data_IF_316977076614
#
_entry.id   IF_316977076614
#
_cell.length_a   1.000
_cell.length_b   1.000
_cell.length_c   1.000
_cell.angle_alpha   90.00
_cell.angle_beta   90.00
_cell.angle_gamma   90.00
#
_symmetry.space_group_name_H-M   'P 1'
#
loop_
_entity.id
_entity.type
_entity.pdbx_description
1 polymer ?
#
# COMPACT_ATOMS: atom_id res chain seq x y z
N UNK A 1 -6.57 -28.08 3.44
CA UNK A 1 -5.76 -26.43 4.23
C UNK A 1 -5.27 -26.10 3.05
N UNK A 2 -5.46 -24.46 2.57
CA UNK A 2 -4.93 -23.49 2.11
C UNK A 2 -3.75 -23.11 2.45
N UNK A 3 -2.57 -23.34 1.40
CA UNK A 3 -0.87 -23.24 1.78
C UNK A 3 0.01 -22.38 0.52
N UNK A 4 0.76 -21.98 0.57
CA UNK A 4 1.44 -21.18 -0.15
C UNK A 4 0.97 -19.65 -0.88
N UNK A 5 0.98 -19.77 -1.99
CA UNK A 5 0.67 -18.61 -2.76
C UNK A 5 -0.97 -18.46 -3.33
N UNK A 6 -1.46 -19.98 -2.84
CA UNK A 6 -3.18 -20.08 -2.75
C UNK A 6 -3.43 -19.47 -1.73
N UNK A 7 -2.63 -19.57 -0.61
CA UNK A 7 -3.11 -18.48 0.90
C UNK A 7 -2.88 -17.16 0.47
N UNK A 8 -2.09 -16.73 0.32
CA UNK A 8 -1.67 -15.01 -0.42
C UNK A 8 -2.91 -14.54 -1.10
N UNK A 9 -2.82 -15.30 -2.33
CA UNK A 9 -4.28 -14.40 -3.14
C UNK A 9 -5.45 -14.93 -1.92
N UNK A 10 -5.95 -15.87 -1.39
CA UNK A 10 -6.84 -15.84 -0.33
C UNK A 10 -7.14 -14.69 0.74
N UNK A 11 -6.02 -14.23 1.21
CA UNK A 11 -6.00 -13.24 1.92
C UNK A 11 -5.34 -11.62 1.09
N UNK A 12 -6.07 -11.90 -0.28
CA UNK A 12 -6.03 -10.43 -1.00
C UNK A 12 -7.04 -9.40 -0.50
N UNK A 13 -6.50 -8.61 0.40
CA UNK A 13 -8.08 -7.41 0.83
C UNK A 13 -7.94 -6.30 -0.17
N UNK A 14 -7.65 -6.49 -1.68
CA UNK A 14 -7.68 -5.27 -2.36
C UNK A 14 -9.27 -5.34 -3.11
N UNK A 15 -9.80 -6.53 -3.18
CA UNK A 15 -11.35 -6.10 -3.59
C UNK A 15 -11.98 -5.94 -2.14
N UNK A 16 -11.78 -5.70 -1.18
CA UNK A 16 -12.35 -4.99 0.13
C UNK A 16 -12.11 -4.06 0.13
N UNK A 17 -10.94 -3.11 0.13
CA UNK A 17 -10.27 -1.79 0.43
C UNK A 17 -10.76 -1.04 -1.09
N UNK A 18 -11.12 -1.52 -2.05
CA UNK A 18 -11.53 -0.71 -3.31
C UNK A 18 -13.27 -0.75 -2.50
N UNK A 19 -13.87 -0.88 -1.77
CA UNK A 19 -15.26 -0.54 -1.99
C UNK A 19 -15.39 0.38 -0.41
N UNK A 20 -13.89 0.71 0.28
CA UNK A 20 -14.17 2.00 0.88
C UNK A 20 -14.15 3.15 0.53
N UNK A 21 -15.17 4.02 0.91
CA UNK A 21 -15.62 4.78 0.44
C UNK A 21 -15.06 6.08 1.15
N UNK A 22 -14.50 6.41 2.32
CA UNK A 22 -14.24 6.77 3.13
C UNK A 22 -12.15 7.83 2.80
N UNK A 23 -11.88 8.43 3.47
CA UNK A 23 -10.39 8.58 3.33
C UNK A 23 -9.45 7.76 3.66
N UNK A 24 -8.30 7.33 2.60
CA UNK A 24 -7.57 6.13 2.74
C UNK A 24 -6.20 6.49 1.93
N UNK A 25 -5.46 6.33 3.10
CA UNK A 25 -3.81 6.93 2.63
C UNK A 25 -3.17 5.63 2.80
N UNK A 26 -2.35 5.45 0.99
CA UNK A 26 -1.45 4.21 0.98
C UNK A 26 -0.34 4.89 0.70
N UNK A 27 0.68 4.49 1.46
CA UNK A 27 2.00 4.86 1.07
C UNK A 27 2.81 3.44 1.10
N UNK A 28 3.49 3.82 0.21
CA UNK A 28 4.50 2.75 -0.99
C UNK A 28 6.43 3.30 -1.05
N UNK A 29 6.77 2.10 -1.02
CA UNK A 29 8.37 2.59 -1.36
C UNK A 29 8.25 2.22 -3.17
N UNK A 30 8.94 3.22 -3.67
CA UNK A 30 9.94 3.08 -4.91
C UNK A 30 10.45 2.09 -5.50
N UNK A 31 11.23 1.36 -4.57
CA UNK A 31 11.80 0.16 -4.51
C UNK A 31 10.91 -1.20 -4.60
N UNK A 32 9.63 -1.37 -3.71
CA UNK A 32 9.25 -2.50 -4.29
C UNK A 32 8.97 -3.70 -5.49
N UNK A 33 9.63 -4.74 -4.88
CA UNK A 33 9.51 -5.67 -6.13
C UNK A 33 8.28 -6.62 -6.26
N UNK A 34 7.34 -6.19 -5.02
CA UNK A 34 6.19 -7.45 -5.30
C UNK A 34 5.06 -6.42 -5.68
N UNK A 35 4.96 -5.37 -5.16
CA UNK A 35 3.87 -4.14 -5.05
C UNK A 35 3.86 -2.86 -5.84
N UNK A 36 3.72 -2.78 -7.34
CA UNK A 36 3.53 -2.08 -7.90
C UNK A 36 2.47 -0.86 -7.60
N UNK A 37 2.74 0.74 -7.90
CA UNK A 37 1.19 1.04 -8.07
C UNK A 37 0.21 0.74 -8.59
N UNK A 38 0.57 0.48 -9.73
CA UNK A 38 -0.89 -0.27 -10.29
C UNK A 38 -1.48 -1.42 -9.65
N UNK A 39 -0.69 -2.62 -9.03
CA UNK A 39 -1.14 -3.99 -8.35
C UNK A 39 -1.60 -3.21 -6.66
N UNK A 40 -1.35 -1.95 -6.50
CA UNK A 40 -1.61 -1.62 -5.12
C UNK A 40 -3.10 -0.31 -4.76
N UNK A 41 -3.12 0.20 -6.40
CA UNK A 41 -4.41 1.32 -6.34
C UNK A 41 -5.06 0.13 -7.31
N UNK A 42 -6.09 -0.22 -7.01
CA UNK A 42 -7.50 -0.82 -7.53
C UNK A 42 -8.52 0.14 -7.84
N UNK A 43 -8.40 1.76 -7.13
CA UNK A 43 -9.82 2.36 -6.26
C UNK A 43 -9.38 3.55 -7.12
N UNK A 44 -10.70 3.97 -7.60
CA UNK A 44 -11.14 5.16 -8.64
C UNK A 44 -11.49 6.10 -7.92
N UNK A 45 -11.70 5.61 -6.44
CA UNK A 45 -12.23 6.64 -5.47
C UNK A 45 -11.58 7.77 -5.17
N UNK A 46 -11.82 9.27 -5.38
CA UNK A 46 -11.34 10.43 -5.62
C UNK A 46 -10.38 10.72 -4.09
N UNK A 47 -11.15 10.19 -2.88
CA UNK A 47 -10.61 9.96 -1.28
C UNK A 47 -9.61 9.46 -1.18
N UNK A 48 -8.87 8.83 -1.85
CA UNK A 48 -7.88 7.59 -1.83
C UNK A 48 -6.78 8.65 -2.32
N UNK A 49 -5.51 8.87 -1.14
CA UNK A 49 -4.55 9.12 -1.59
C UNK A 49 -3.25 8.77 -1.35
N UNK A 50 -2.55 8.31 -2.66
CA UNK A 50 -1.70 7.26 -2.63
C UNK A 50 0.06 8.48 -2.57
N UNK A 51 1.03 8.00 -1.83
CA UNK A 51 1.96 8.86 -1.72
C UNK A 51 3.55 7.48 -2.02
N UNK A 52 4.68 7.94 -3.18
CA UNK A 52 5.53 7.03 -3.21
C UNK A 52 6.66 7.71 -2.41
N UNK A 53 7.46 6.44 -1.70
CA UNK A 53 8.97 7.20 -0.81
C UNK A 53 10.07 6.99 -2.11
N UNK A 54 10.56 7.67 -2.56
CA UNK A 54 11.98 7.76 -3.49
C UNK A 54 12.74 6.72 -2.74
N UNK A 55 13.50 6.02 -3.49
CA UNK A 55 14.57 5.25 -2.77
C UNK A 55 14.22 4.15 -1.68
N UNK A 56 13.01 3.64 -1.31
CA UNK A 56 12.50 3.15 -0.22
C UNK A 56 11.38 1.89 -0.76
N UNK A 57 11.91 0.87 0.48
CA UNK A 57 11.60 -0.49 -0.04
C UNK A 57 10.11 -0.84 0.82
N UNK A 58 9.93 -1.72 1.04
CA UNK A 58 8.38 -2.33 1.59
C UNK A 58 8.79 -1.88 3.00
N UNK A 59 9.39 -1.54 4.09
CA UNK A 59 9.38 -1.31 5.05
C UNK A 59 9.71 0.53 5.28
N UNK A 60 8.79 0.99 5.52
CA UNK A 60 8.99 2.23 5.03
C UNK A 60 9.50 2.89 6.51
N UNK A 61 8.73 2.41 7.67
CA UNK A 61 9.39 3.14 8.83
C UNK A 61 10.83 2.98 9.07
N UNK A 62 11.21 1.64 8.38
CA UNK A 62 12.73 0.68 8.87
C UNK A 62 13.72 1.62 7.64
N UNK A 63 13.05 2.11 6.75
CA UNK A 63 13.82 2.42 5.49
C UNK A 63 14.06 4.35 5.68
N UNK A 64 12.63 4.61 6.31
CA UNK A 64 13.01 6.39 6.14
C UNK A 64 11.62 6.65 6.97
N UNK A 65 12.16 6.34 8.69
CA UNK A 65 10.91 6.52 9.72
C UNK A 65 10.45 8.14 9.77
N UNK A 66 11.15 9.30 9.60
CA UNK A 66 11.28 10.48 9.93
C UNK A 66 10.51 10.92 8.86
N UNK A 67 10.16 10.81 7.20
CA UNK A 67 9.48 11.28 6.20
C UNK A 67 8.03 10.50 6.52
N UNK A 68 7.84 9.02 7.00
CA UNK A 68 6.92 8.73 6.92
C UNK A 68 6.06 9.10 8.01
N UNK A 69 6.40 9.28 9.41
CA UNK A 69 5.89 10.47 10.50
C UNK A 69 5.23 11.65 9.93
N UNK A 70 6.18 12.01 9.50
CA UNK A 70 5.98 13.27 9.02
C UNK A 70 4.58 13.54 7.84
N UNK A 71 4.46 12.58 6.68
CA UNK A 71 3.40 12.06 5.77
C UNK A 71 2.01 11.49 6.68
N UNK A 72 2.13 10.94 8.22
CA UNK A 72 1.23 10.79 8.57
C UNK A 72 0.48 11.89 9.79
N UNK A 73 1.18 12.90 10.21
CA UNK A 73 0.63 13.77 10.84
C UNK A 73 0.69 15.21 10.16
N UNK A 74 0.25 14.98 8.80
CA UNK A 74 -0.26 15.68 7.83
C UNK A 74 -1.55 15.49 7.93
#
# INVERSE_FOLDING_TARGET
>A
MTRGFKLLLALDARDKIVKYTGRFLALMGEKLQLATVDNQISSHCLNYEYKIFSGVGMRLWDDNPVMTNTIISE
#
